data_IF_291903227833
#
_entry.id   IF_291903227833
#
_cell.length_a   1.000
_cell.length_b   1.000
_cell.length_c   1.000
_cell.angle_alpha   90.00
_cell.angle_beta   90.00
_cell.angle_gamma   90.00
#
_symmetry.space_group_name_H-M   'P 1'
#
loop_
_entity.id
_entity.type
_entity.pdbx_description
1 polymer ?
#
# COMPACT_ATOMS: atom_id res chain seq x y z
N UNK A 1 -12.04 0.47 8.67
CA UNK A 1 -10.71 1.23 8.52
C UNK A 1 -10.10 0.55 9.49
N UNK A 2 -8.60 -0.36 8.78
CA UNK A 2 -7.39 -1.51 9.68
C UNK A 2 -6.73 -0.50 10.56
N UNK A 3 -6.01 -0.94 11.75
CA UNK A 3 -5.16 -0.37 12.59
C UNK A 3 -4.43 0.11 11.75
N UNK A 4 -3.60 -0.86 10.28
CA UNK A 4 -2.54 -0.46 9.32
C UNK A 4 -2.59 0.50 8.55
N UNK A 5 -4.02 0.78 8.46
CA UNK A 5 -4.57 2.02 7.31
C UNK A 5 -4.93 3.57 8.33
N UNK A 6 -4.59 3.39 9.50
CA UNK A 6 -4.49 4.43 10.18
C UNK A 6 -2.92 4.92 10.72
N UNK A 7 -2.17 3.80 10.85
CA UNK A 7 -1.14 3.78 11.18
C UNK A 7 -0.01 5.00 9.69
N UNK A 8 -0.54 4.18 8.47
CA UNK A 8 -0.06 4.67 6.79
C UNK A 8 -0.63 5.87 6.79
N UNK A 9 -1.83 6.37 6.99
CA UNK A 9 -2.25 7.70 6.76
C UNK A 9 -1.50 8.66 8.12
N UNK A 10 -1.44 8.34 9.34
CA UNK A 10 -0.76 9.18 10.26
C UNK A 10 1.02 9.58 9.98
N UNK A 11 1.37 8.67 9.40
CA UNK A 11 2.63 8.15 8.94
C UNK A 11 2.81 9.54 7.18
N UNK A 12 1.86 9.34 6.56
CA UNK A 12 1.84 9.88 5.49
C UNK A 12 1.57 11.70 5.68
N UNK A 13 0.44 11.91 6.23
CA UNK A 13 0.22 12.86 7.06
C UNK A 13 1.66 13.79 7.83
N UNK A 14 2.14 13.51 8.66
CA UNK A 14 3.28 13.49 9.69
C UNK A 14 4.17 13.87 8.34
N UNK A 15 4.57 13.25 7.64
CA UNK A 15 5.92 13.40 6.84
C UNK A 15 5.71 14.44 5.14
N UNK A 16 4.58 14.98 5.16
CA UNK A 16 3.97 15.48 4.16
C UNK A 16 3.58 14.99 2.80
N UNK A 17 3.47 13.47 3.02
CA UNK A 17 3.92 12.74 1.66
C UNK A 17 2.45 12.45 1.31
N UNK A 18 1.93 12.74 -0.38
CA UNK A 18 0.76 12.05 -0.39
C UNK A 18 1.03 10.85 -1.83
N UNK A 19 0.25 10.10 -1.81
CA UNK A 19 0.42 9.15 -2.87
C UNK A 19 0.21 10.31 -4.25
N UNK A 20 1.09 9.87 -5.28
CA UNK A 20 0.78 10.06 -6.70
C UNK A 20 1.21 8.71 -7.51
N UNK A 21 -0.07 8.69 -8.08
CA UNK A 21 0.43 7.53 -8.98
C UNK A 21 0.95 7.15 -9.87
N UNK A 22 2.37 6.64 -10.17
CA UNK A 22 3.34 6.57 -11.08
C UNK A 22 2.88 5.62 -12.31
N UNK A 23 3.58 5.36 -13.39
CA UNK A 23 3.61 4.51 -14.37
C UNK A 23 3.94 3.36 -13.86
N UNK A 24 4.67 2.74 -13.01
CA UNK A 24 4.93 1.67 -12.53
C UNK A 24 3.93 1.32 -11.24
N UNK A 25 3.07 1.55 -10.57
CA UNK A 25 1.85 1.47 -9.93
C UNK A 25 0.69 1.10 -10.92
N UNK A 26 0.10 1.85 -11.91
CA UNK A 26 -0.33 1.52 -13.40
C UNK A 26 -0.14 -0.05 -13.50
N UNK A 27 1.46 -0.44 -13.78
CA UNK A 27 1.74 -1.54 -14.58
C UNK A 27 1.44 -2.08 -13.62
N UNK A 28 1.78 -2.37 -12.33
CA UNK A 28 1.63 -3.38 -11.51
C UNK A 28 0.39 -4.06 -11.24
N UNK A 29 -0.46 -3.04 -10.92
CA UNK A 29 -1.87 -3.39 -11.23
C UNK A 29 -2.34 -3.95 -12.37
N UNK A 30 -2.20 -3.57 -13.63
CA UNK A 30 -2.18 -4.49 -14.63
C UNK A 30 -1.99 -6.11 -14.55
N UNK A 31 -0.52 -5.72 -14.37
CA UNK A 31 -0.02 -7.47 -14.24
C UNK A 31 -0.68 -8.37 -13.33
N UNK A 32 -0.81 -7.25 -11.79
CA UNK A 32 -1.47 -8.23 -10.95
C UNK A 32 -3.29 -8.72 -11.42
N UNK A 33 -3.47 -8.44 -12.43
CA UNK A 33 -4.84 -8.53 -13.02
C UNK A 33 -5.06 -9.76 -13.77
N UNK A 34 -4.13 -9.77 -14.72
CA UNK A 34 -3.64 -10.99 -15.32
C UNK A 34 -3.40 -12.68 -14.86
N UNK A 35 -3.10 -12.33 -12.75
CA UNK A 35 -3.00 -13.54 -12.37
C UNK A 35 -3.71 -14.38 -11.65
N UNK A 36 -4.94 -13.50 -11.63
CA UNK A 36 -6.43 -14.04 -11.47
C UNK A 36 -7.37 -14.08 -10.05
N UNK A 37 -6.09 -13.45 -9.15
CA UNK A 37 -6.24 -13.15 -7.61
C UNK A 37 -6.27 -11.43 -8.15
N UNK A 38 -7.88 -10.73 -8.35
CA UNK A 38 -7.44 -9.32 -8.79
C UNK A 38 -7.50 -8.73 -7.29
N UNK A 39 -6.12 -8.22 -6.94
CA UNK A 39 -6.07 -7.90 -5.84
C UNK A 39 -5.80 -6.44 -6.33
N UNK A 40 -6.84 -5.66 -6.25
CA UNK A 40 -7.16 -3.69 -6.30
C UNK A 40 -6.41 -3.29 -5.29
N UNK A 41 -5.11 -2.52 -5.86
CA UNK A 41 -4.59 -1.88 -4.42
C UNK A 41 -5.27 -1.01 -3.99
N UNK A 42 -5.77 -0.67 -2.86
CA UNK A 42 -6.25 0.54 -2.32
C UNK A 42 -5.49 1.55 -1.88
N UNK A 43 -6.23 2.55 -1.36
CA UNK A 43 -5.56 4.02 -0.81
C UNK A 43 -4.12 3.51 0.33
N UNK A 44 -4.39 2.47 1.13
CA UNK A 44 -3.36 2.08 1.61
C UNK A 44 -2.02 1.12 1.05
N UNK A 45 -2.20 0.91 0.25
CA UNK A 45 -1.06 0.45 -0.68
C UNK A 45 -0.36 1.11 -1.54
N UNK A 46 -1.09 2.25 -2.24
CA UNK A 46 -0.70 3.34 -2.91
C UNK A 46 0.33 4.09 -1.64
N UNK A 47 -0.14 4.41 -0.59
CA UNK A 47 0.58 5.07 0.66
C UNK A 47 1.92 4.44 0.83
N UNK A 48 1.73 3.11 0.99
CA UNK A 48 3.26 2.10 1.39
C UNK A 48 4.03 2.29 0.46
N UNK A 49 3.97 2.45 -1.12
CA UNK A 49 4.62 2.50 -1.77
C UNK A 49 5.37 4.25 -1.88
N UNK A 50 4.47 4.67 -1.43
CA UNK A 50 4.86 6.14 -2.03
C UNK A 50 6.24 6.72 -0.98
N UNK A 51 5.82 5.93 0.22
CA UNK A 51 6.48 6.12 1.69
C UNK A 51 8.06 5.10 1.35
N UNK A 52 8.09 3.86 0.68
CA UNK A 52 9.36 3.28 0.36
C UNK A 52 9.96 4.09 -0.97
N UNK A 53 9.44 4.66 -1.90
CA UNK A 53 10.13 5.41 -2.89
C UNK A 53 10.69 6.69 -2.05
N UNK A 54 9.88 7.20 -1.46
CA UNK A 54 10.62 8.56 -0.17
C UNK A 54 10.96 8.26 1.13
N UNK A 55 12.10 7.01 0.68
CA UNK A 55 13.07 6.43 1.40
C UNK A 55 12.75 6.38 2.97
N UNK A 56 11.16 6.50 3.11
CA UNK A 56 10.89 6.57 4.68
C UNK A 56 10.22 5.40 4.97
N UNK A 57 10.40 4.20 4.44
CA UNK A 57 10.04 3.28 4.52
C UNK A 57 10.44 2.25 3.82
N UNK A 58 11.65 1.07 4.76
CA UNK A 58 12.28 0.29 3.97
C UNK A 58 11.41 -0.87 3.15
N UNK A 59 12.43 -1.35 1.66
CA UNK A 59 11.25 -2.22 0.88
C UNK A 59 10.55 -3.11 1.97
N UNK A 60 11.78 -3.72 3.08
CA UNK A 60 11.33 -4.95 3.56
C UNK A 60 10.26 -4.78 4.36
N UNK A 61 9.60 -3.60 5.25
CA UNK A 61 8.58 -3.30 5.72
C UNK A 61 7.26 -2.59 5.25
N UNK A 62 7.15 -2.36 3.84
CA UNK A 62 6.28 -2.29 3.01
C UNK A 62 6.13 -3.53 2.49
N UNK A 63 6.79 -4.66 2.31
CA UNK A 63 6.16 -6.13 2.20
C UNK A 63 5.10 -6.33 3.53
N UNK A 64 5.88 -6.33 4.74
CA UNK A 64 5.68 -6.72 5.98
C UNK A 64 4.05 -5.79 6.83
N UNK A 65 3.99 -4.63 5.77
CA UNK A 65 2.91 -3.90 6.19
C UNK A 65 1.48 -4.27 5.22
N UNK A 66 2.12 -4.28 3.88
CA UNK A 66 1.10 -5.14 3.00
C UNK A 66 0.44 -6.02 3.70
N UNK A 67 1.38 -7.33 3.69
CA UNK A 67 0.43 -8.43 3.87
C UNK A 67 0.20 -8.65 5.55
N UNK A 68 0.02 -7.36 6.47
CA UNK A 68 -0.34 -7.06 7.76
C UNK A 68 -2.24 -6.80 7.23
N UNK A 69 -2.24 -5.67 6.70
CA UNK A 69 -3.57 -5.16 5.84
C UNK A 69 -3.98 -5.80 5.33
N UNK A 70 -3.64 -6.79 4.19
CA UNK A 70 -4.61 -7.34 3.29
C UNK A 70 -4.72 -9.02 3.94
N UNK A 71 -4.30 -9.27 5.42
CA UNK A 71 -4.64 -10.02 6.24
C UNK A 71 -6.28 -9.61 7.20
N UNK A 72 -5.78 -8.41 7.33
CA UNK A 72 -7.02 -7.67 8.21
C UNK A 72 -8.03 -7.65 7.29
N UNK A 73 -8.12 -7.38 6.52
CA UNK A 73 -9.33 -6.81 5.07
C UNK A 73 -9.82 -8.40 5.56
N UNK A 74 -9.28 -9.54 4.50
CA UNK A 74 -9.47 -10.90 4.70
C UNK A 74 -10.40 -11.45 6.40
N UNK A 75 -10.04 -10.39 7.23
CA UNK A 75 -10.67 -11.41 8.76
C UNK A 75 -11.80 -10.03 9.12
N UNK A 76 -11.79 -9.03 8.23
CA UNK A 76 -13.08 -8.61 8.48
C UNK A 76 -14.08 -8.83 7.76
N UNK A 77 -13.74 -9.69 6.88
CA UNK A 77 -15.66 -10.13 6.10
C UNK A 77 -16.38 -11.19 6.34
#
# INVERSE_FOLDING_TARGET
>A
MTKTARYVADLAHREGISYAATFADEWAAAVTGLVGDDVTPDATDHLLVALTRAGKLSPRDMVALTIAHHRELKQHV
#
